data_IF_501359568504
#
_entry.id   IF_501359568504
#
_cell.length_a   1.000
_cell.length_b   1.000
_cell.length_c   1.000
_cell.angle_alpha   90.00
_cell.angle_beta   90.00
_cell.angle_gamma   90.00
#
_symmetry.space_group_name_H-M   'P 1'
#
loop_
_entity.id
_entity.type
_entity.pdbx_description
1 polymer ?
#
# COMPACT_ATOMS: atom_id res chain seq x y z
N UNK A 1 41.24 27.41 12.51
CA UNK A 1 40.09 27.80 12.21
C UNK A 1 39.03 27.64 11.26
N UNK A 2 38.52 27.00 11.87
CA UNK A 2 36.83 26.64 10.95
C UNK A 2 36.83 25.89 9.34
N UNK A 3 37.00 24.47 9.40
CA UNK A 3 36.17 23.38 8.02
C UNK A 3 35.65 24.19 7.77
N UNK A 4 35.27 23.78 6.58
CA UNK A 4 34.18 23.90 5.54
C UNK A 4 33.29 22.63 4.99
N UNK A 5 32.25 22.56 6.32
CA UNK A 5 31.46 21.67 5.67
C UNK A 5 29.75 22.76 5.76
N UNK A 6 29.42 22.59 4.94
CA UNK A 6 28.14 23.49 4.58
C UNK A 6 27.44 23.24 2.96
N UNK A 7 26.26 22.71 2.67
CA UNK A 7 25.29 21.87 3.41
C UNK A 7 24.02 21.93 2.42
N UNK A 8 24.05 20.92 2.19
CA UNK A 8 23.21 20.40 0.70
C UNK A 8 21.79 19.50 1.10
N UNK A 9 21.16 19.36 2.53
CA UNK A 9 19.93 18.90 2.77
C UNK A 9 19.39 20.24 3.32
N UNK A 10 18.41 20.88 2.30
CA UNK A 10 17.48 21.70 2.75
C UNK A 10 16.44 22.21 1.75
N UNK A 11 15.02 20.79 1.04
CA UNK A 11 14.43 20.94 1.06
C UNK A 11 13.34 19.69 1.65
N UNK A 12 13.19 20.68 3.15
CA UNK A 12 12.04 20.03 3.51
C UNK A 12 11.50 21.24 4.98
N UNK A 13 11.45 22.15 3.91
CA UNK A 13 10.70 23.34 5.51
C UNK A 13 9.52 23.95 4.63
N UNK A 14 8.60 22.97 4.73
CA UNK A 14 7.36 24.26 4.48
C UNK A 14 6.33 23.46 5.89
N UNK A 15 5.80 24.60 6.43
CA UNK A 15 5.15 24.33 7.65
C UNK A 15 3.66 24.11 7.14
N UNK A 16 3.22 23.12 8.25
CA UNK A 16 2.02 22.65 7.97
C UNK A 16 0.93 20.67 7.44
N UNK A 17 1.93 20.34 7.17
CA UNK A 17 1.63 19.20 6.36
C UNK A 17 1.47 17.91 7.91
N UNK A 18 0.26 17.96 8.47
CA UNK A 18 -0.48 16.91 9.26
C UNK A 18 -1.76 16.00 8.58
N UNK A 19 -1.65 14.81 8.84
CA UNK A 19 -2.82 13.61 8.66
C UNK A 19 -3.25 12.82 7.94
N UNK A 20 -2.28 11.63 8.68
CA UNK A 20 -2.90 10.29 8.00
C UNK A 20 -3.25 9.31 8.68
N UNK A 21 -4.09 8.55 8.86
CA UNK A 21 -4.35 7.32 9.20
C UNK A 21 -4.65 6.52 8.16
N UNK A 22 -3.39 5.60 8.32
CA UNK A 22 -3.58 4.58 6.96
C UNK A 22 -3.71 3.13 7.46
N UNK A 23 -5.37 3.05 6.80
CA UNK A 23 -5.99 1.57 7.26
C UNK A 23 -5.27 0.24 7.91
N UNK A 24 -6.36 -0.39 8.21
CA UNK A 24 -5.94 -1.57 7.78
C UNK A 24 -5.35 -2.74 6.67
N UNK A 25 -4.44 -2.88 6.92
CA UNK A 25 -3.50 -3.23 5.53
C UNK A 25 -4.28 -4.97 4.92
N UNK A 26 -4.32 -4.81 3.99
CA UNK A 26 -4.55 -5.87 2.95
C UNK A 26 -4.19 -5.24 1.35
N UNK A 27 -2.73 -5.17 2.05
CA UNK A 27 -1.90 -5.27 0.87
C UNK A 27 -1.99 -6.59 0.30
N UNK A 28 -2.04 -6.79 -0.86
CA UNK A 28 -1.78 -7.75 -1.93
C UNK A 28 -0.83 -7.27 -3.11
N UNK A 29 0.74 -7.54 -3.00
CA UNK A 29 1.62 -6.89 -4.19
C UNK A 29 1.43 -8.52 -4.73
N UNK A 30 0.49 -8.81 -5.78
CA UNK A 30 0.09 -10.22 -6.97
C UNK A 30 0.67 -10.04 -8.27
N UNK A 31 1.87 -10.94 -8.61
CA UNK A 31 2.44 -10.94 -9.97
C UNK A 31 1.77 -11.53 -10.55
N UNK A 32 1.27 -11.69 -12.31
CA UNK A 32 0.50 -12.80 -12.32
C UNK A 32 0.29 -12.41 -13.73
N UNK A 33 0.62 -13.62 -14.72
CA UNK A 33 0.33 -13.90 -16.08
C UNK A 33 -0.99 -14.43 -16.31
N UNK A 34 -1.82 -13.92 -17.12
CA UNK A 34 -2.93 -13.79 -17.20
C UNK A 34 -4.31 -13.65 -16.69
N UNK A 35 -5.24 -13.48 -17.87
CA UNK A 35 -6.25 -12.62 -17.90
C UNK A 35 -7.77 -13.00 -16.92
N UNK A 36 -7.88 -11.94 -16.17
CA UNK A 36 -9.47 -12.02 -15.79
C UNK A 36 -10.29 -13.07 -14.61
N UNK A 37 -10.25 -12.37 -13.39
CA UNK A 37 -11.34 -12.02 -12.94
C UNK A 37 -11.58 -10.92 -11.97
N UNK A 38 -12.30 -9.97 -11.76
CA UNK A 38 -12.25 -8.81 -10.95
C UNK A 38 -13.24 -9.53 -9.56
N UNK A 39 -12.45 -10.00 -8.82
CA UNK A 39 -13.32 -10.24 -7.41
C UNK A 39 -13.10 -9.32 -6.48
N UNK A 40 -13.60 -8.23 -6.43
CA UNK A 40 -13.50 -7.35 -4.58
C UNK A 40 -13.59 -8.67 -3.64
N UNK A 41 -12.37 -8.55 -2.56
CA UNK A 41 -12.99 -9.03 -1.24
C UNK A 41 -13.52 -7.65 -0.62
N UNK A 42 -14.43 -8.24 -0.22
CA UNK A 42 -14.76 -7.94 1.09
C UNK A 42 -16.18 -7.21 1.55
N UNK A 43 -17.27 -7.17 0.72
CA UNK A 43 -18.67 -6.45 1.36
C UNK A 43 -19.16 -7.58 0.43
N UNK A 44 -19.46 -8.45 1.24
CA UNK A 44 -20.81 -9.39 1.92
C UNK A 44 -21.05 -9.19 3.22
N UNK A 45 -21.97 -8.22 3.59
CA UNK A 45 -23.36 -7.99 3.37
C UNK A 45 -24.19 -7.15 3.78
N UNK A 46 -24.74 -6.16 3.09
CA UNK A 46 -25.67 -5.51 4.11
C UNK A 46 -26.55 -6.76 4.17
N UNK A 47 -26.97 -6.78 5.11
CA UNK A 47 -27.97 -7.91 5.69
C UNK A 47 -28.48 -9.46 5.41
N UNK A 48 -27.61 -10.23 6.67
CA UNK A 48 -28.74 -10.89 7.64
C UNK A 48 -27.88 -11.59 8.38
N UNK A 49 -27.93 -11.74 9.42
CA UNK A 49 -27.72 -12.92 10.62
C UNK A 49 -27.74 -14.38 9.88
N UNK A 50 -27.19 -15.22 9.96
CA UNK A 50 -27.44 -16.49 9.81
C UNK A 50 -26.35 -17.50 9.51
N UNK A 51 -26.29 -18.32 11.24
CA UNK A 51 -24.97 -19.42 10.65
C UNK A 51 -24.57 -19.98 9.61
N UNK A 52 -23.36 -19.73 9.28
CA UNK A 52 -22.84 -20.84 8.27
C UNK A 52 -22.38 -22.08 8.72
N UNK A 53 -21.99 -23.30 9.00
CA UNK A 53 -21.44 -24.77 9.23
C UNK A 53 -20.59 -24.64 8.58
N UNK A 54 -19.37 -25.27 8.83
CA UNK A 54 -17.92 -25.16 7.96
C UNK A 54 -18.22 -25.97 6.86
N UNK A 55 -17.79 -25.50 5.96
CA UNK A 55 -17.16 -26.10 4.33
C UNK A 55 -16.07 -26.25 4.56
N UNK A 56 -15.92 -28.18 4.85
CA UNK A 56 -14.90 -28.19 4.57
C UNK A 56 -14.43 -29.24 3.33
N UNK A 57 -13.54 -28.57 2.30
CA UNK A 57 -13.65 -29.15 0.96
C UNK A 57 -12.45 -29.98 1.24
N UNK A 58 -12.79 -31.33 1.44
CA UNK A 58 -11.71 -32.46 1.28
C UNK A 58 -11.89 -32.75 0.14
N UNK A 59 -10.77 -32.20 -0.66
CA UNK A 59 -10.65 -33.03 -1.70
C UNK A 59 -8.73 -32.05 -2.34
N UNK A 60 -7.50 -33.59 -2.23
CA UNK A 60 -6.68 -33.26 -2.77
C UNK A 60 -6.37 -32.08 -3.73
N UNK A 61 -5.77 -30.48 -3.17
CA UNK A 61 -4.87 -30.28 -4.30
C UNK A 61 -5.38 -28.72 -4.65
N UNK A 62 -6.74 -28.31 -3.46
CA UNK A 62 -6.75 -27.23 -3.89
C UNK A 62 -6.77 -26.88 -2.68
N UNK A 63 -5.60 -25.79 -2.66
CA UNK A 63 -5.26 -24.93 -1.36
C UNK A 63 -6.69 -24.08 -1.32
N UNK A 64 -6.75 -23.44 -0.43
CA UNK A 64 -8.11 -22.76 0.06
C UNK A 64 -7.14 -21.52 -0.47
N UNK A 65 -7.16 -21.14 -1.20
CA UNK A 65 -7.10 -19.36 -1.55
C UNK A 65 -8.06 -18.80 -0.75
N UNK A 66 -7.80 -18.04 0.39
CA UNK A 66 -8.57 -16.79 0.80
C UNK A 66 -8.87 -15.89 -0.16
N UNK A 67 -9.71 -16.00 -0.84
CA UNK A 67 -9.44 -15.13 -2.32
C UNK A 67 -8.80 -13.73 -1.72
N UNK A 68 -8.00 -13.14 -2.70
CA UNK A 68 -6.89 -11.72 -2.02
C UNK A 68 -5.26 -12.77 -1.37
N UNK A 69 -5.34 -13.77 -1.16
CA UNK A 69 -4.37 -14.03 -0.40
C UNK A 69 -4.10 -15.39 -1.04
N UNK A 70 -2.93 -15.57 -1.61
CA UNK A 70 -2.50 -16.52 -3.06
C UNK A 70 -1.41 -16.46 -3.27
N UNK A 71 -0.36 -17.51 -3.76
CA UNK A 71 0.71 -17.96 -3.69
C UNK A 71 1.58 -16.50 -4.96
N UNK A 72 0.65 -15.41 -5.35
CA UNK A 72 0.76 -14.27 -5.85
C UNK A 72 0.71 -13.33 -5.01
N UNK A 73 0.20 -13.16 -4.22
CA UNK A 73 0.65 -11.98 -3.02
C UNK A 73 1.78 -12.32 -2.10
N UNK A 74 2.49 -11.50 -2.02
CA UNK A 74 4.51 -11.24 -1.24
C UNK A 74 4.75 -10.65 -0.59
N UNK A 75 3.35 -9.45 -0.43
CA UNK A 75 3.24 -9.05 0.87
C UNK A 75 2.01 -8.84 1.52
N UNK A 76 1.41 -9.31 2.37
CA UNK A 76 0.24 -9.34 3.26
C UNK A 76 0.49 -8.34 5.03
N UNK A 77 0.23 -7.82 5.25
CA UNK A 77 0.32 -7.36 6.65
C UNK A 77 -1.05 -6.98 7.17
N UNK A 78 -1.40 -7.54 8.30
CA UNK A 78 -3.06 -7.49 9.07
C UNK A 78 -2.63 -6.87 10.05
N UNK A 79 -3.80 -6.10 10.71
CA UNK A 79 -3.82 -5.34 11.77
C UNK A 79 -5.00 -5.86 12.16
N UNK A 80 -4.94 -7.27 12.85
CA UNK A 80 -5.57 -7.79 13.71
C UNK A 80 -4.83 -7.95 14.74
N UNK A 81 -4.47 -7.11 15.77
CA UNK A 81 -3.93 -6.83 17.02
C UNK A 81 -4.53 -5.97 17.96
N UNK A 82 -3.99 -5.52 18.87
CA UNK A 82 -3.78 -4.77 19.73
C UNK A 82 -3.52 -3.60 19.96
N UNK A 83 -4.49 -2.41 20.43
CA UNK A 83 -3.91 -1.14 20.08
C UNK A 83 -2.69 -0.74 21.24
N UNK A 84 -1.64 0.04 20.35
CA UNK A 84 -0.39 0.26 20.36
C UNK A 84 0.52 -0.52 20.35
N UNK A 85 0.42 -1.81 19.46
CA UNK A 85 0.94 -2.60 18.79
C UNK A 85 2.16 -2.10 17.71
N UNK A 86 3.34 -2.71 18.20
CA UNK A 86 4.27 -2.36 16.94
C UNK A 86 5.34 -3.78 16.14
N UNK A 87 4.28 -4.82 16.67
CA UNK A 87 4.62 -5.84 15.95
C UNK A 87 3.83 -6.26 14.87
N UNK A 88 4.22 -6.17 12.96
CA UNK A 88 4.22 -6.35 12.05
C UNK A 88 4.03 -8.23 11.51
N UNK A 89 3.59 -8.41 10.94
CA UNK A 89 3.65 -9.64 10.66
C UNK A 89 2.70 -9.60 8.70
N UNK A 90 4.00 -10.65 8.07
CA UNK A 90 3.88 -10.95 6.76
C UNK A 90 3.08 -12.01 6.96
N UNK A 91 1.83 -11.73 6.16
CA UNK A 91 0.71 -12.89 6.46
C UNK A 91 0.31 -13.52 4.62
N UNK A 92 1.51 -13.32 3.79
CA UNK A 92 1.49 -13.42 2.71
C UNK A 92 1.48 -14.72 2.35
N UNK A 93 1.24 -15.20 1.11
CA UNK A 93 0.87 -16.94 1.02
C UNK A 93 2.03 -16.89 -0.23
N UNK A 94 2.38 -15.91 -1.20
CA UNK A 94 3.31 -15.94 -2.14
C UNK A 94 4.60 -15.41 -1.32
N UNK A 95 5.79 -14.98 -2.42
CA UNK A 95 6.86 -14.71 -1.52
C UNK A 95 7.93 -14.92 -0.62
N UNK A 96 9.20 -14.19 -0.12
CA UNK A 96 9.26 -14.19 1.18
C UNK A 96 8.42 -14.31 2.39
N UNK A 97 8.58 -14.35 3.49
CA UNK A 97 8.38 -14.06 4.73
C UNK A 97 9.03 -12.51 5.21
N UNK A 98 8.22 -11.61 4.92
CA UNK A 98 9.14 -10.11 5.57
C UNK A 98 8.95 -9.95 6.54
N UNK A 99 8.19 -10.94 7.28
CA UNK A 99 8.00 -10.21 9.04
C UNK A 99 9.19 -9.56 9.44
N UNK A 100 10.27 -10.06 9.48
CA UNK A 100 11.46 -9.93 9.70
C UNK A 100 12.34 -8.57 9.28
N UNK A 101 11.71 -8.39 8.12
CA UNK A 101 12.23 -7.09 7.31
C UNK A 101 11.49 -5.63 7.67
N UNK A 102 10.30 -5.68 8.14
CA UNK A 102 9.40 -4.94 8.32
C UNK A 102 10.17 -4.39 10.02
N UNK A 103 10.30 -2.70 9.71
CA UNK A 103 10.80 -1.29 11.00
C UNK A 103 10.12 -0.74 10.53
N UNK A 104 9.51 0.02 11.90
CA UNK A 104 8.41 1.09 12.14
C UNK A 104 9.17 1.77 12.60
N UNK A 105 9.48 3.04 12.40
CA UNK A 105 9.79 4.42 12.93
C UNK A 105 8.91 5.73 13.17
N UNK A 106 9.44 6.15 14.11
CA UNK A 106 8.47 7.18 14.93
C UNK A 106 7.62 6.63 15.41
N UNK A 107 6.07 7.11 15.01
CA UNK A 107 5.26 6.64 16.29
C UNK A 107 4.01 5.82 15.36
N UNK A 108 4.62 4.55 14.16
CA UNK A 108 3.57 3.92 13.60
C UNK A 108 2.96 2.36 14.56
N UNK A 109 2.12 2.70 14.63
CA UNK A 109 1.78 1.48 15.59
C UNK A 109 -0.03 0.78 15.10
N UNK A 110 -0.41 -0.15 15.86
CA UNK A 110 -1.84 -0.44 15.23
C UNK A 110 -2.58 0.05 15.89
N UNK A 111 -3.65 0.60 16.26
CA UNK A 111 -4.38 1.25 16.38
C UNK A 111 -5.95 1.30 16.46
N UNK A 112 -6.58 1.25 17.81
CA UNK A 112 -8.10 0.77 17.84
C UNK A 112 -9.23 2.38 17.46
N UNK A 113 -8.91 3.17 17.55
CA UNK A 113 -9.77 4.62 17.15
C UNK A 113 -10.43 4.15 15.99
N UNK A 114 -9.45 3.93 14.75
CA UNK A 114 -10.33 3.83 13.65
C UNK A 114 -9.80 2.31 12.84
N UNK A 115 -10.43 1.93 12.29
CA UNK A 115 -10.35 0.37 11.83
C UNK A 115 -11.38 0.34 10.98
N UNK A 116 -10.86 -0.33 9.47
CA UNK A 116 -11.75 -0.81 7.98
C UNK A 116 -12.48 -2.19 8.34
N UNK A 117 -11.15 -2.84 8.92
CA UNK A 117 -11.80 -4.63 9.38
C UNK A 117 -10.40 -4.85 10.45
N UNK A 118 -10.98 -6.26 10.73
CA UNK A 118 -9.96 -6.68 11.80
C UNK A 118 -10.39 -6.05 13.03
N UNK A 119 -9.71 -6.09 13.95
CA UNK A 119 -9.09 -5.42 15.28
C UNK A 119 -8.98 -4.10 15.58
N UNK A 120 -7.68 -3.73 14.26
CA UNK A 120 -7.13 -2.50 14.50
C UNK A 120 -6.74 -1.84 12.93
N UNK A 121 -6.16 -0.68 12.74
CA UNK A 121 -5.95 -0.52 12.02
C UNK A 121 -4.23 0.03 11.97
N UNK A 122 -3.24 0.19 11.06
CA UNK A 122 -1.71 1.06 11.22
C UNK A 122 -2.35 2.58 11.38
N UNK A 123 -1.66 2.63 12.15
CA UNK A 123 -1.63 4.62 12.77
C UNK A 123 -0.12 4.93 12.26
N UNK A 124 0.15 5.83 10.90
CA UNK A 124 1.28 6.09 10.57
C UNK A 124 1.43 7.43 10.80
N UNK A 125 0.98 7.99 12.07
CA UNK A 125 0.77 9.38 12.64
C UNK A 125 1.87 9.59 13.44
N UNK A 126 1.98 10.98 13.49
CA UNK A 126 3.52 11.06 14.08
C UNK A 126 4.35 12.62 13.16
N UNK A 127 4.93 12.52 14.08
CA UNK A 127 6.43 13.42 13.24
C UNK A 127 6.58 13.02 11.86
N UNK A 128 7.41 13.72 10.99
CA UNK A 128 7.76 13.40 9.85
C UNK A 128 8.91 12.31 9.13
N UNK A 129 8.62 11.25 10.04
CA UNK A 129 9.70 10.30 10.38
C UNK A 129 8.26 8.58 10.52
N UNK A 130 7.24 8.95 10.74
CA UNK A 130 6.18 8.17 10.88
C UNK A 130 6.26 6.93 9.69
N UNK A 131 7.00 6.61 9.71
CA UNK A 131 7.35 5.43 8.00
C UNK A 131 7.35 3.92 8.64
N UNK A 132 6.44 2.64 8.05
CA UNK A 132 6.62 1.18 8.26
C UNK A 132 7.51 1.13 6.92
N UNK A 133 8.81 0.82 7.41
CA UNK A 133 9.80 0.62 5.70
C UNK A 133 9.71 -0.90 6.02
N UNK A 134 9.97 -1.82 4.84
CA UNK A 134 10.09 -3.10 4.42
C UNK A 134 11.97 -3.31 3.82
N UNK A 135 12.28 -3.69 4.37
CA UNK A 135 14.12 -3.90 3.80
C UNK A 135 13.66 -4.67 2.18
N UNK A 136 14.75 -4.32 1.31
CA UNK A 136 14.78 -4.78 -0.47
C UNK A 136 14.35 -6.09 -0.11
N UNK A 137 13.71 -6.14 -1.06
CA UNK A 137 13.33 -7.61 -1.52
C UNK A 137 12.93 -7.69 -3.24
N UNK A 138 13.16 -8.86 -3.75
CA UNK A 138 12.95 -8.91 -5.33
C UNK A 138 11.46 -8.79 -5.38
N UNK A 139 10.36 -9.21 -4.46
CA UNK A 139 8.77 -9.41 -4.18
C UNK A 139 8.21 -8.19 -4.64
N UNK A 140 9.10 -6.95 -4.75
CA UNK A 140 8.28 -5.27 -5.44
C UNK A 140 9.39 -4.78 -6.49
N UNK A 141 10.70 -5.79 -6.95
CA UNK A 141 10.75 -5.53 -7.93
C UNK A 141 10.10 -5.59 -8.98
N UNK A 142 8.93 -5.33 -9.31
CA UNK A 142 7.90 -5.62 -10.63
C UNK A 142 8.76 -5.95 -11.92
N UNK A 143 9.68 -5.12 -12.39
CA UNK A 143 10.62 -4.93 -13.44
C UNK A 143 9.83 -4.79 -14.45
N UNK A 144 9.58 -5.67 -15.83
CA UNK A 144 8.76 -5.00 -16.72
C UNK A 144 7.01 -6.19 -16.56
N UNK A 145 7.05 -7.01 -15.68
CA UNK A 145 5.77 -7.65 -14.94
C UNK A 145 4.48 -6.88 -14.76
N UNK A 146 3.71 -8.01 -14.69
CA UNK A 146 2.21 -7.43 -14.00
C UNK A 146 2.00 -7.07 -12.95
N UNK A 147 1.63 -6.58 -11.72
CA UNK A 147 1.41 -6.28 -10.54
C UNK A 147 -0.29 -5.69 -10.23
N UNK A 148 -0.79 -6.02 -9.29
CA UNK A 148 -1.31 -5.02 -8.07
C UNK A 148 -0.91 -4.63 -6.88
N UNK A 149 -0.97 -3.71 -6.75
CA UNK A 149 -1.16 -3.07 -5.28
C UNK A 149 -2.47 -2.67 -4.62
N UNK A 150 -3.17 -3.21 -3.67
CA UNK A 150 -3.87 -2.33 -3.25
C UNK A 150 -3.74 -2.41 -1.17
N UNK A 151 -4.53 -1.47 -1.25
CA UNK A 151 -4.68 -0.89 0.77
C UNK A 151 -6.20 0.17 0.39
N UNK A 152 -6.59 0.26 1.95
CA UNK A 152 -7.27 0.98 2.13
C UNK A 152 -6.66 2.61 2.59
N UNK A 153 -7.06 3.44 2.61
CA UNK A 153 -6.71 4.91 3.39
C UNK A 153 -7.76 5.86 3.74
N UNK A 154 -7.53 6.19 5.01
CA UNK A 154 -8.19 7.48 5.15
C UNK A 154 -7.04 8.42 6.11
N UNK A 155 -7.43 9.73 6.06
CA UNK A 155 -6.92 10.48 6.30
C UNK A 155 -7.53 11.16 7.93
N UNK A 156 -6.86 11.69 9.05
CA UNK A 156 -7.62 11.90 10.32
C UNK A 156 -7.96 13.21 10.18
N UNK A 157 -9.14 13.95 9.94
CA UNK A 157 -9.38 15.06 9.55
C UNK A 157 -9.36 15.64 8.49
N UNK A 158 -8.71 16.33 8.48
CA UNK A 158 -8.49 17.66 6.94
C UNK A 158 -7.16 16.47 5.91
N UNK A 159 -7.76 16.64 4.52
CA UNK A 159 -6.76 15.85 3.81
C UNK A 159 -5.65 16.43 3.47
N UNK A 160 -4.44 16.20 3.54
CA UNK A 160 -3.43 16.58 3.56
C UNK A 160 -2.26 16.03 2.41
N UNK A 161 -1.10 16.55 1.85
CA UNK A 161 -0.76 15.76 0.89
C UNK A 161 0.93 14.99 1.73
N UNK A 162 0.88 13.52 1.16
CA UNK A 162 1.31 12.56 1.79
C UNK A 162 1.73 11.17 0.56
N UNK A 163 2.91 10.61 0.86
CA UNK A 163 3.49 9.64 0.24
C UNK A 163 2.50 8.71 1.13
N UNK A 164 1.83 7.61 0.20
CA UNK A 164 0.71 6.58 0.45
C UNK A 164 2.00 5.26 0.94
N UNK A 165 2.66 4.98 -0.78
CA UNK A 165 3.75 3.72 -0.49
C UNK A 165 4.38 3.93 -1.58
N UNK A 166 5.64 3.40 -1.31
CA UNK A 166 6.34 3.54 -2.78
C UNK A 166 8.14 2.91 -2.38
N UNK A 167 8.90 3.03 -3.50
CA UNK A 167 10.31 2.57 -3.35
C UNK A 167 11.17 4.09 -3.87
N UNK A 168 10.86 4.76 -3.06
CA UNK A 168 11.25 6.48 -3.51
C UNK A 168 12.50 6.66 -3.57
N UNK A 169 13.34 6.87 -5.17
CA UNK A 169 14.90 6.89 -4.81
C UNK A 169 14.73 8.32 -6.01
N UNK A 170 16.31 8.50 -5.88
CA UNK A 170 16.44 9.12 -7.49
C UNK A 170 16.93 8.97 -8.32
N UNK A 171 16.89 7.10 -8.71
CA UNK A 171 17.47 6.66 -9.41
C UNK A 171 16.65 6.26 -9.83
N UNK A 172 16.86 5.33 -11.17
CA UNK A 172 16.08 4.31 -12.11
C UNK A 172 15.71 3.58 -11.46
N UNK A 173 14.13 2.81 -11.70
CA UNK A 173 13.27 2.04 -11.40
C UNK A 173 12.51 2.11 -10.20
N UNK A 174 12.75 3.66 -9.48
CA UNK A 174 11.93 3.75 -8.35
C UNK A 174 10.65 4.12 -9.10
N UNK A 175 9.29 4.00 -8.02
CA UNK A 175 8.01 3.80 -8.11
C UNK A 175 7.40 4.47 -6.71
N UNK A 176 6.75 5.43 -6.69
CA UNK A 176 5.93 6.14 -5.69
C UNK A 176 4.10 6.47 -5.91
N UNK A 177 3.81 6.14 -4.91
CA UNK A 177 2.01 6.11 -4.86
C UNK A 177 2.12 7.71 -3.72
N UNK A 178 1.48 8.59 -4.44
CA UNK A 178 1.52 9.96 -3.22
C UNK A 178 0.09 10.71 -3.64
N UNK A 179 -0.14 11.05 -2.78
CA UNK A 179 -1.21 12.09 -3.11
C UNK A 179 -1.02 13.70 -2.57
N UNK A 180 -1.57 14.44 -3.48
CA UNK A 180 -1.04 15.85 -3.54
C UNK A 180 -2.17 16.89 -3.79
N UNK A 181 -2.70 17.77 -3.50
CA UNK A 181 -3.81 18.40 -3.45
C UNK A 181 -4.62 18.62 -4.77
N UNK A 182 -5.65 17.42 -4.42
CA UNK A 182 -6.61 16.78 -5.16
C UNK A 182 -6.28 15.54 -6.17
N UNK A 183 -5.43 15.00 -5.94
CA UNK A 183 -4.62 14.65 -7.31
C UNK A 183 -3.62 13.09 -6.53
N UNK A 184 -3.90 12.03 -7.18
CA UNK A 184 -3.09 11.09 -6.79
C UNK A 184 -1.48 11.04 -8.23
N UNK A 185 -0.66 10.57 -7.63
CA UNK A 185 0.82 11.10 -8.38
C UNK A 185 1.34 9.15 -8.38
N UNK A 186 1.50 8.46 -9.60
CA UNK A 186 2.74 7.84 -9.33
C UNK A 186 3.51 7.74 -10.53
N UNK A 187 5.05 8.04 -9.06
CA UNK A 187 6.17 8.45 -9.74
C UNK A 187 6.67 7.69 -10.12
N UNK A 188 7.15 7.43 -11.55
CA UNK A 188 8.52 6.39 -11.77
C UNK A 188 9.31 6.87 -12.47
N UNK A 189 10.30 6.08 -12.04
CA UNK A 189 12.06 7.17 -12.53
C UNK A 189 12.01 8.13 -11.84
N UNK A 190 12.97 9.36 -12.39
CA UNK A 190 13.34 10.72 -11.81
C UNK A 190 12.58 11.44 -12.24
N UNK A 191 11.73 11.71 -11.18
CA UNK A 191 10.47 12.91 -10.96
C UNK A 191 9.65 13.44 -12.15
N UNK A 192 9.51 12.13 -12.70
CA UNK A 192 8.26 12.08 -13.76
C UNK A 192 7.20 10.95 -13.08
N UNK A 193 5.85 11.50 -13.30
CA UNK A 193 5.07 10.90 -12.81
C UNK A 193 3.86 10.96 -13.57
N UNK A 194 2.46 9.84 -13.97
CA UNK A 194 1.56 9.76 -14.34
C UNK A 194 0.43 10.59 -12.63
N UNK A 195 -0.85 10.88 -13.33
CA UNK A 195 -1.43 11.79 -12.18
C UNK A 195 -2.82 11.45 -12.66
N UNK A 196 -3.74 11.08 -11.58
CA UNK A 196 -5.01 11.30 -11.37
C UNK A 196 -5.99 12.25 -10.32
N UNK A 197 -7.18 13.19 -10.92
CA UNK A 197 -7.30 13.96 -10.22
C UNK A 197 -8.36 12.94 -9.46
N UNK A 198 -8.28 13.25 -7.80
CA UNK A 198 -9.10 12.49 -7.09
C UNK A 198 -9.20 13.55 -5.85
N UNK A 199 -10.08 13.56 -5.23
CA UNK A 199 -10.64 14.64 -4.11
C UNK A 199 -11.20 13.86 -3.19
N UNK A 200 -10.44 12.93 -2.11
CA UNK A 200 -10.77 12.61 -0.81
C UNK A 200 -11.25 13.64 0.28
N UNK A 201 -12.30 12.93 0.74
CA UNK A 201 -13.12 13.37 2.24
C UNK A 201 -12.35 12.93 3.30
N UNK A 202 -12.33 13.87 3.85
CA UNK A 202 -11.39 13.48 5.64
C UNK A 202 -12.52 12.33 6.33
N UNK A 203 -11.64 11.73 7.10
CA UNK A 203 -12.21 10.81 8.22
C UNK A 203 -13.25 9.93 7.48
N UNK A 204 -12.99 9.74 5.93
CA UNK A 204 -13.45 8.19 4.97
C UNK A 204 -12.62 7.35 4.32
N UNK A 205 -13.04 5.99 4.49
CA UNK A 205 -11.92 4.98 4.18
C UNK A 205 -11.85 4.77 2.45
N UNK A 206 -11.43 4.56 2.36
CA UNK A 206 -10.69 4.42 0.77
C UNK A 206 -10.38 3.43 0.33
N UNK A 207 -10.90 2.37 -0.68
CA UNK A 207 -9.98 1.35 -1.30
C UNK A 207 -9.01 1.85 -2.26
N UNK A 208 -7.82 1.95 -2.42
CA UNK A 208 -6.80 2.26 -3.31
C UNK A 208 -6.33 0.81 -4.08
N UNK A 209 -6.61 0.71 -5.73
CA UNK A 209 -5.44 0.12 -6.37
C UNK A 209 -4.75 0.54 -7.39
N UNK A 210 -3.49 -0.10 -7.39
CA UNK A 210 -2.49 0.59 -8.81
C UNK A 210 -2.55 -0.82 -9.51
N UNK A 211 -2.83 -0.87 -10.71
CA UNK A 211 -3.22 -2.44 -11.04
C UNK A 211 -2.33 -2.61 -12.57
N UNK A 212 -1.24 -3.23 -13.11
CA UNK A 212 -0.43 -3.03 -14.20
C UNK A 212 -0.50 -4.50 -14.79
N UNK A 213 -1.47 -4.69 -15.94
CA UNK A 213 -1.96 -5.50 -16.95
C UNK A 213 -1.70 -5.71 -18.13
N UNK A 214 -0.88 -6.34 -18.54
CA UNK A 214 -0.10 -6.49 -19.92
C UNK A 214 0.44 -5.01 -20.67
N UNK A 215 1.07 -4.15 -19.82
CA UNK A 215 1.89 -2.84 -20.09
C UNK A 215 0.74 -2.07 -20.07
N UNK A 216 -0.43 -1.98 -19.12
CA UNK A 216 -1.49 -0.95 -18.95
C UNK A 216 -1.53 -1.16 -17.30
N UNK A 217 -1.22 0.59 -17.22
CA UNK A 217 -2.00 1.08 -15.90
C UNK A 217 -2.88 1.40 -15.27
N UNK A 218 -3.78 1.15 -14.96
CA UNK A 218 -4.95 1.12 -14.26
C UNK A 218 -5.38 1.79 -12.94
N UNK A 219 -6.37 2.70 -12.55
CA UNK A 219 -6.07 3.02 -11.01
C UNK A 219 -7.55 2.92 -10.57
N UNK A 220 -7.57 2.34 -9.26
CA UNK A 220 -9.57 1.90 -8.86
C UNK A 220 -9.39 3.04 -7.29
N UNK A 221 -10.36 3.67 -7.39
CA UNK A 221 -10.96 3.61 -5.73
C UNK A 221 -12.26 3.43 -5.87
N UNK A 222 -12.25 2.77 -4.51
CA UNK A 222 -13.30 1.76 -4.23
C UNK A 222 -13.82 0.99 -5.24
N UNK A 223 -13.37 0.45 -5.99
CA UNK A 223 -13.38 -0.28 -7.01
C UNK A 223 -13.70 0.04 -8.33
N UNK A 224 -14.11 1.30 -8.44
CA UNK A 224 -13.97 2.01 -9.88
C UNK A 224 -12.68 2.79 -10.23
N UNK A 225 -12.73 2.57 -11.41
CA UNK A 225 -11.24 2.65 -12.46
C UNK A 225 -11.40 4.59 -12.34
N UNK A 226 -10.73 5.08 -11.76
CA UNK A 226 -10.39 6.53 -12.42
C UNK A 226 -9.49 7.10 -13.16
N UNK A 227 -9.98 8.05 -13.72
CA UNK A 227 -9.37 8.41 -15.31
C UNK A 227 -8.83 7.67 -16.01
N UNK A 228 -8.01 7.30 -17.03
CA UNK A 228 -7.53 6.75 -18.43
C UNK A 228 -7.06 5.79 -17.92
N UNK A 229 -6.72 4.66 -18.55
CA UNK A 229 -5.23 4.04 -18.12
C UNK A 229 -3.83 4.29 -19.22
N UNK A 230 -2.80 4.22 -18.51
CA UNK A 230 -1.86 4.52 -19.14
C UNK A 230 -1.01 2.96 -19.94
N UNK A 231 0.05 3.69 -20.66
CA UNK A 231 0.55 2.31 -21.47
C UNK A 231 1.85 2.65 -20.49
N UNK A 232 2.39 1.54 -20.02
CA UNK A 232 3.53 1.48 -19.08
C UNK A 232 4.30 -0.03 -19.26
N UNK A 233 5.51 0.85 -20.09
CA UNK A 233 6.55 0.09 -20.28
C UNK A 233 8.06 -0.09 -19.26
N UNK A 234 7.79 0.61 -18.40
CA UNK A 234 8.75 1.17 -17.24
C UNK A 234 9.09 -0.42 -16.56
N UNK A 235 10.40 -0.08 -16.36
CA UNK A 235 11.07 -1.08 -15.25
C UNK A 235 11.43 -0.94 -14.28
N UNK A 236 10.43 -1.82 -13.17
CA UNK A 236 10.26 -0.71 -11.66
C UNK A 236 10.87 -1.71 -10.74
N UNK A 237 12.49 -1.67 -11.24
CA UNK A 237 13.35 -2.33 -10.60
C UNK A 237 14.42 -1.09 -9.85
N UNK A 238 14.75 -1.55 -8.36
CA UNK A 238 15.69 -0.58 -7.12
C UNK A 238 16.11 -1.29 -6.38
N UNK A 239 17.15 -0.82 -5.66
CA UNK A 239 17.43 -1.32 -4.21
C UNK A 239 16.90 -0.31 -2.99
N UNK A 240 15.35 -0.19 -3.12
CA UNK A 240 15.42 0.68 -2.19
C UNK A 240 14.22 -0.08 -1.22
N UNK A 241 14.00 0.14 0.05
CA UNK A 241 13.17 -0.59 0.83
C UNK A 241 12.30 -0.53 0.68
N UNK A 242 10.82 -0.63 0.24
CA UNK A 242 9.24 -0.55 0.21
C UNK A 242 8.93 0.32 1.81
N UNK A 243 8.44 1.56 1.49
CA UNK A 243 8.20 2.53 2.24
C UNK A 243 6.27 2.68 2.33
N UNK A 244 6.04 2.85 3.42
CA UNK A 244 4.62 2.84 3.35
C UNK A 244 4.46 3.87 5.39
N UNK A 245 4.10 5.54 4.68
CA UNK A 245 4.24 6.38 5.57
C UNK A 245 4.22 7.13 4.83
#
# INVERSE_FOLDING_TARGET
>A
MQDSANGGLAMMNDINRRKLLKSAFCLAVCGFAGFVAIQFFGMRDAQAWGILPSVIVSGSGAAACTAGNDSNCVLLIHSNTTDGSTTFVDSSQGGADHTADITASGDVHHETDQQKFGATSIETWGANTSILSIADSADWDFGTGDFDIEFYVRWKGAVANSGLLGRYTAEAGTWALQYSAGTLYWYYGNGTSWNKAWTPVADTWYHICIARASNTTRWFVGGTQIGTSETDNNDYDTAAALEIG
#
